data_IF_307811168709
#
_entry.id   IF_307811168709
#
_cell.length_a   1.000
_cell.length_b   1.000
_cell.length_c   1.000
_cell.angle_alpha   90.00
_cell.angle_beta   90.00
_cell.angle_gamma   90.00
#
_symmetry.space_group_name_H-M   'P 1'
#
loop_
_entity.id
_entity.type
_entity.pdbx_description
1 polymer ?
#
# COMPACT_ATOMS: atom_id res chain seq x y z
N UNK A 1 -16.93 -24.81 13.47
CA UNK A 1 -16.87 -23.62 14.10
C UNK A 1 -15.53 -23.39 14.53
N UNK A 2 -15.20 -22.12 15.61
CA UNK A 2 -13.80 -21.95 15.56
C UNK A 2 -12.94 -23.01 16.52
N UNK A 3 -11.82 -23.91 16.98
CA UNK A 3 -11.46 -24.36 17.73
C UNK A 3 -10.26 -24.00 18.74
N UNK A 4 -10.11 -22.91 18.45
CA UNK A 4 -8.84 -22.00 18.63
C UNK A 4 -8.24 -20.89 18.22
N UNK A 5 -8.08 -19.64 18.89
CA UNK A 5 -7.38 -18.05 18.61
C UNK A 5 -6.24 -17.82 19.13
N UNK A 6 -5.00 -18.05 18.00
CA UNK A 6 -3.29 -17.86 18.97
C UNK A 6 -3.03 -17.06 18.33
N UNK A 7 -1.51 -16.91 18.98
CA UNK A 7 -0.71 -15.90 18.25
C UNK A 7 -0.44 -16.88 17.26
N UNK A 8 -0.02 -16.47 15.83
CA UNK A 8 0.63 -17.31 14.83
C UNK A 8 2.06 -17.10 14.59
N UNK A 9 2.98 -18.11 14.94
CA UNK A 9 4.70 -17.97 14.84
C UNK A 9 4.75 -17.34 13.30
N UNK A 10 6.21 -16.84 13.89
CA UNK A 10 6.62 -16.25 12.26
C UNK A 10 6.48 -17.19 10.75
N UNK A 11 7.07 -18.82 11.49
CA UNK A 11 6.75 -19.27 9.95
C UNK A 11 5.42 -20.05 9.53
N UNK A 12 4.39 -19.39 10.49
CA UNK A 12 3.20 -19.85 10.01
C UNK A 12 2.55 -18.38 9.30
N UNK A 13 3.31 -17.31 9.47
CA UNK A 13 2.73 -16.19 8.51
C UNK A 13 3.69 -15.90 7.70
N UNK A 14 5.05 -15.91 7.58
CA UNK A 14 5.38 -16.40 6.08
C UNK A 14 4.70 -17.31 5.31
N UNK A 15 4.30 -18.56 6.09
CA UNK A 15 4.22 -19.62 5.40
C UNK A 15 2.71 -19.11 4.49
N UNK A 16 1.82 -18.76 5.03
CA UNK A 16 0.19 -18.38 4.71
C UNK A 16 0.71 -17.08 3.36
N UNK A 17 1.56 -16.05 4.17
CA UNK A 17 1.32 -14.72 3.19
C UNK A 17 2.16 -15.59 1.59
N UNK A 18 2.95 -16.22 1.84
CA UNK A 18 3.90 -16.40 0.84
C UNK A 18 3.01 -17.51 -0.14
N UNK A 19 2.20 -18.46 0.49
CA UNK A 19 1.45 -19.45 -0.36
C UNK A 19 -0.08 -19.28 -0.94
N UNK A 20 -0.78 -17.99 -0.23
CA UNK A 20 -1.74 -17.25 -0.70
C UNK A 20 -1.55 -16.50 -2.08
N UNK A 21 -1.71 -16.55 -3.23
CA UNK A 21 -0.98 -15.78 -4.47
C UNK A 21 -1.32 -14.09 -4.17
N UNK A 22 -3.16 -14.12 -3.84
CA UNK A 22 -3.22 -12.47 -3.67
C UNK A 22 -3.16 -11.47 -2.90
N UNK A 23 -2.17 -12.65 -1.98
CA UNK A 23 -1.17 -11.35 -0.70
C UNK A 23 -0.75 -10.46 -1.33
N UNK A 24 -0.64 -9.04 -0.11
CA UNK A 24 -0.09 -7.90 -0.49
C UNK A 24 0.85 -8.04 0.05
N UNK A 25 2.15 -7.24 -0.39
CA UNK A 25 3.56 -6.96 0.14
C UNK A 25 3.06 -6.54 2.01
N UNK A 26 1.96 -5.46 2.11
CA UNK A 26 1.27 -4.76 3.06
C UNK A 26 1.13 -5.72 4.19
N UNK A 27 0.81 -7.09 3.92
CA UNK A 27 0.47 -8.07 4.80
C UNK A 27 1.80 -9.01 5.33
N UNK A 28 2.92 -9.05 4.88
CA UNK A 28 3.94 -9.52 4.97
C UNK A 28 4.46 -9.25 6.65
N UNK A 29 5.22 -9.60 7.12
CA UNK A 29 6.20 -9.66 8.25
C UNK A 29 6.72 -8.50 8.34
N UNK A 30 7.67 -8.54 7.17
CA UNK A 30 8.75 -7.28 6.94
C UNK A 30 8.15 -5.98 6.51
N UNK A 31 6.61 -5.83 5.81
CA UNK A 31 5.71 -4.34 6.17
C UNK A 31 5.93 -4.29 8.07
N UNK A 32 5.49 -5.23 8.61
CA UNK A 32 5.18 -4.63 10.09
C UNK A 32 6.10 -4.46 10.72
N UNK A 33 7.18 -5.34 10.67
CA UNK A 33 8.70 -5.15 11.24
C UNK A 33 9.33 -2.97 11.09
N UNK A 34 8.67 -2.90 9.72
CA UNK A 34 9.31 -1.87 9.04
C UNK A 34 8.72 -0.39 10.17
N UNK A 35 6.79 -1.23 10.42
CA UNK A 35 6.00 0.04 11.03
C UNK A 35 6.44 -0.43 12.36
N UNK A 36 6.71 -1.13 12.51
CA UNK A 36 7.32 -1.45 14.30
C UNK A 36 8.05 0.10 14.09
N UNK A 37 9.20 -0.50 13.70
CA UNK A 37 10.51 0.47 13.83
C UNK A 37 10.50 1.40 13.48
N UNK A 38 9.62 2.36 12.94
CA UNK A 38 9.03 3.87 12.39
C UNK A 38 8.44 4.32 13.50
N UNK A 39 7.29 4.14 13.97
CA UNK A 39 6.14 4.47 14.71
C UNK A 39 5.60 3.56 15.67
N UNK A 40 6.39 2.56 16.04
CA UNK A 40 6.09 1.95 17.36
C UNK A 40 4.89 0.73 17.35
N UNK A 41 4.71 -0.01 16.13
CA UNK A 41 3.35 -0.73 15.66
C UNK A 41 3.54 -1.85 16.51
N UNK A 42 2.99 -2.60 17.09
CA UNK A 42 3.32 -4.29 17.62
C UNK A 42 2.52 -4.76 17.24
N UNK A 43 2.96 -6.17 16.53
CA UNK A 43 2.53 -6.88 15.78
C UNK A 43 1.46 -7.44 17.49
N UNK A 44 0.34 -8.05 16.50
CA UNK A 44 -0.32 -9.09 17.68
C UNK A 44 -1.69 -9.89 16.54
N UNK A 45 -0.23 -10.37 15.72
CA UNK A 45 -0.94 -11.52 14.76
C UNK A 45 -1.35 -12.70 14.62
N UNK A 46 -2.52 -13.07 14.50
CA UNK A 46 -3.48 -14.12 15.38
C UNK A 46 -3.55 -15.60 14.07
N UNK A 47 -3.42 -16.56 14.60
CA UNK A 47 -3.80 -17.45 13.47
C UNK A 47 -5.11 -18.13 14.21
N UNK A 48 -6.82 -18.28 13.97
CA UNK A 48 -7.85 -18.85 13.87
C UNK A 48 -7.72 -20.24 13.31
N UNK A 49 -8.11 -21.48 13.94
CA UNK A 49 -8.20 -22.59 13.93
C UNK A 49 -9.73 -23.00 13.55
N UNK A 50 -10.34 -23.71 12.76
CA UNK A 50 -11.48 -24.39 12.46
C UNK A 50 -11.71 -25.62 13.21
N UNK A 51 -13.01 -26.18 13.46
CA UNK A 51 -13.13 -27.94 13.85
C UNK A 51 -12.82 -28.50 12.04
N UNK A 52 -13.18 -27.62 11.25
CA UNK A 52 -13.04 -28.37 9.73
C UNK A 52 -11.59 -28.39 9.12
N UNK A 53 -10.70 -27.66 10.13
CA UNK A 53 -9.34 -28.12 9.64
C UNK A 53 -8.93 -27.08 8.94
N UNK A 54 -9.23 -25.89 8.90
CA UNK A 54 -9.65 -24.72 8.08
C UNK A 54 -8.65 -23.82 8.86
N UNK A 55 -7.94 -22.62 8.31
CA UNK A 55 -7.12 -22.35 9.16
C UNK A 55 -7.08 -20.84 8.45
N UNK A 56 -7.28 -19.69 9.48
CA UNK A 56 -7.29 -18.30 8.67
C UNK A 56 -6.02 -17.48 9.83
N UNK A 57 -4.67 -16.62 8.67
CA UNK A 57 -4.31 -15.80 9.47
C UNK A 57 -4.95 -14.52 9.87
N UNK A 58 -4.82 -13.34 10.35
CA UNK A 58 -5.01 -12.29 10.82
C UNK A 58 -3.66 -11.68 11.14
N UNK A 59 -3.10 -11.28 10.08
CA UNK A 59 -2.16 -10.18 10.08
C UNK A 59 -2.59 -9.29 10.70
N UNK A 60 -2.87 -8.80 12.02
CA UNK A 60 -2.56 -8.00 12.99
C UNK A 60 -1.81 -6.92 13.95
N UNK A 61 -1.66 -5.55 13.19
CA UNK A 61 -1.39 -4.45 14.20
C UNK A 61 -2.10 -3.46 15.32
N UNK A 62 -1.16 -3.10 16.09
CA UNK A 62 -1.90 -2.51 17.47
C UNK A 62 -1.09 -1.82 17.37
N UNK A 63 -1.15 -0.51 17.95
CA UNK A 63 -1.14 0.95 18.01
C UNK A 63 -1.16 1.76 19.17
N UNK A 64 -0.91 1.93 20.48
CA UNK A 64 -1.15 2.68 21.87
C UNK A 64 -1.67 4.40 20.78
N UNK A 65 -2.63 4.31 21.63
CA UNK A 65 -3.14 6.16 21.33
C UNK A 65 -3.34 6.76 22.90
N UNK A 66 -2.96 7.66 22.70
CA UNK A 66 -3.61 8.98 24.30
C UNK A 66 -2.73 8.37 25.24
N UNK A 67 -1.66 7.90 25.06
CA UNK A 67 -0.12 7.66 26.19
C UNK A 67 -0.57 6.71 26.44
N UNK A 68 -1.16 5.09 25.54
CA UNK A 68 -1.58 3.51 26.35
C UNK A 68 -2.65 3.91 26.14
N UNK A 69 -3.92 4.69 26.53
CA UNK A 69 -4.96 4.51 26.75
C UNK A 69 -6.00 3.74 26.29
N UNK A 70 -5.74 4.12 24.80
CA UNK A 70 -6.55 3.25 23.82
C UNK A 70 -5.63 2.98 23.12
N UNK A 71 -5.91 1.13 22.86
CA UNK A 71 -5.21 1.05 21.39
C UNK A 71 -5.98 0.72 20.25
N UNK A 72 -5.50 1.05 18.85
CA UNK A 72 -6.23 0.96 17.69
C UNK A 72 -5.34 -0.31 16.92
N UNK A 73 -6.46 -1.13 16.32
CA UNK A 73 -5.96 -2.39 15.16
C UNK A 73 -6.12 -1.74 13.95
N UNK A 74 -5.05 -2.53 13.01
CA UNK A 74 -5.03 -2.62 11.71
C UNK A 74 -4.84 -3.91 11.19
N UNK A 75 -5.25 -4.41 9.82
CA UNK A 75 -5.09 -5.25 9.16
C UNK A 75 -4.37 -5.01 8.03
N UNK A 76 -3.16 -4.22 8.46
CA UNK A 76 -2.16 -3.81 7.42
C UNK A 76 -1.82 -2.82 7.92
N UNK A 77 -0.74 -2.41 8.92
CA UNK A 77 -0.34 -0.67 9.21
C UNK A 77 -0.40 0.11 7.90
N UNK A 78 -0.88 0.95 7.58
CA UNK A 78 -0.82 1.98 6.48
C UNK A 78 -0.86 1.38 4.92
N UNK A 79 -1.31 -0.10 4.71
CA UNK A 79 -1.42 -0.44 3.46
C UNK A 79 -2.62 -1.45 3.65
N UNK A 80 -3.34 -1.87 2.65
CA UNK A 80 -4.18 -2.76 2.20
C UNK A 80 -3.93 -4.06 2.76
N UNK A 81 -4.71 -4.70 3.36
CA UNK A 81 -4.76 -6.20 3.97
C UNK A 81 -6.44 -6.65 4.33
N UNK A 82 -5.96 -7.44 5.14
CA UNK A 82 -7.10 -8.54 5.38
C UNK A 82 -7.09 -9.78 6.11
N UNK A 83 -7.42 -10.72 6.04
CA UNK A 83 -7.55 -12.20 7.19
C UNK A 83 -6.69 -12.97 5.52
N UNK A 84 -5.66 -13.72 6.15
CA UNK A 84 -5.09 -14.45 4.81
C UNK A 84 -5.45 -15.86 5.07
N UNK A 85 -6.57 -16.53 3.73
CA UNK A 85 -6.67 -18.19 3.97
C UNK A 85 -6.60 -18.76 2.58
N UNK A 86 -5.87 -19.82 2.26
CA UNK A 86 -6.06 -20.51 1.13
C UNK A 86 -7.32 -21.07 0.96
N UNK A 87 -8.48 -21.53 1.55
CA UNK A 87 -9.79 -21.95 1.81
C UNK A 87 -10.64 -21.15 1.71
N UNK A 88 -11.95 -21.02 1.04
CA UNK A 88 -13.01 -20.60 0.74
C UNK A 88 -13.71 -21.27 2.22
N UNK A 89 -14.15 -20.24 3.06
CA UNK A 89 -14.79 -20.42 3.91
C UNK A 89 -16.49 -20.58 3.71
N UNK A 90 -16.48 -21.53 4.90
CA UNK A 90 -18.31 -21.38 5.10
C UNK A 90 -18.81 -20.37 5.61
N UNK A 91 -20.02 -20.08 4.89
CA UNK A 91 -20.99 -18.93 5.62
C UNK A 91 -20.95 -18.88 7.10
N UNK A 92 -20.88 -20.14 7.87
CA UNK A 92 -21.10 -19.83 9.59
C UNK A 92 -19.62 -19.67 9.75
N UNK A 93 -18.66 -20.32 9.01
CA UNK A 93 -16.88 -19.98 9.64
C UNK A 93 -16.82 -18.44 9.05
N UNK A 94 -17.16 -17.70 8.45
CA UNK A 94 -17.07 -16.56 7.82
C UNK A 94 -17.77 -15.94 8.80
N UNK A 95 -18.97 -16.20 9.55
CA UNK A 95 -19.56 -15.43 10.38
C UNK A 95 -19.26 -15.39 11.93
N UNK A 96 -18.60 -16.73 11.98
CA UNK A 96 -17.74 -16.54 13.38
C UNK A 96 -16.60 -15.83 13.11
N UNK A 97 -15.82 -15.59 11.98
CA UNK A 97 -14.72 -14.91 12.10
C UNK A 97 -15.16 -13.66 12.41
N UNK A 98 -16.32 -12.82 11.59
CA UNK A 98 -16.23 -11.16 11.36
C UNK A 98 -16.86 -10.91 13.22
N UNK A 99 -17.61 -12.09 13.91
CA UNK A 99 -17.75 -11.93 15.37
C UNK A 99 -16.78 -11.47 16.07
N UNK A 100 -14.97 -12.10 15.77
CA UNK A 100 -13.79 -11.44 16.36
C UNK A 100 -13.43 -10.35 15.95
N UNK A 101 -13.66 -10.42 14.67
CA UNK A 101 -13.12 -8.77 14.26
C UNK A 101 -14.07 -7.42 14.88
N UNK A 102 -14.94 -7.99 15.28
CA UNK A 102 -16.28 -6.87 15.90
C UNK A 102 -15.69 -6.94 17.23
N UNK A 103 -15.58 -7.68 17.64
CA UNK A 103 -14.83 -7.69 19.38
C UNK A 103 -13.68 -7.37 19.42
N UNK A 104 -12.92 -7.17 18.66
CA UNK A 104 -11.57 -6.32 18.29
C UNK A 104 -11.46 -5.01 18.52
N UNK A 105 -10.82 -4.04 19.79
CA UNK A 105 -11.25 -2.58 19.88
C UNK A 105 -10.80 -1.77 18.86
N UNK A 106 -11.29 -0.50 17.84
CA UNK A 106 -10.87 0.43 17.17
C UNK A 106 -10.40 -0.70 16.66
N UNK A 107 -11.24 -1.42 15.45
CA UNK A 107 -10.30 -1.77 14.38
C UNK A 107 -10.92 -1.53 13.43
N UNK A 108 -9.46 -0.92 12.28
CA UNK A 108 -9.83 -0.50 10.97
C UNK A 108 -8.77 -1.59 9.73
N UNK A 109 -9.16 -1.72 8.86
CA UNK A 109 -8.56 -2.56 7.62
C UNK A 109 -9.08 -1.52 6.22
N UNK A 110 -8.06 -1.18 5.65
CA UNK A 110 -8.54 -0.91 4.11
C UNK A 110 -7.99 -2.39 3.50
N UNK A 111 -8.82 -2.80 2.88
CA UNK A 111 -8.93 -4.35 2.63
C UNK A 111 -8.83 -4.55 1.49
N UNK A 112 -8.13 -5.51 0.93
CA UNK A 112 -7.09 -5.74 -0.43
C UNK A 112 -7.77 -6.21 -1.09
N UNK A 113 -8.36 -5.24 -2.47
CA UNK A 113 -9.18 -5.49 -3.56
C UNK A 113 -9.17 -6.62 -4.16
N UNK A 114 -7.72 -6.86 -3.93
CA UNK A 114 -7.48 -8.00 -5.12
C UNK A 114 -7.42 -9.75 -4.74
N UNK A 115 -8.28 -9.39 -3.08
CA UNK A 115 -8.40 -11.53 -2.80
C UNK A 115 -9.46 -12.16 -3.73
N UNK A 116 -9.00 -13.13 -4.25
CA UNK A 116 -9.67 -14.36 -5.10
C UNK A 116 -10.79 -15.09 -4.55
N UNK A 117 -10.75 -14.87 -3.32
CA UNK A 117 -11.30 -15.65 -2.56
C UNK A 117 -13.05 -15.12 -2.52
N UNK A 118 -13.84 -15.14 -2.46
CA UNK A 118 -15.67 -14.64 -2.39
C UNK A 118 -15.99 -14.71 -0.64
N UNK A 119 -14.61 -14.92 -0.21
CA UNK A 119 -14.72 -14.57 1.32
C UNK A 119 -15.34 -13.01 1.69
N UNK A 120 -16.51 -12.11 1.24
CA UNK A 120 -16.96 -11.48 1.56
C UNK A 120 -16.82 -10.52 2.83
N UNK A 121 -16.07 -9.63 2.78
CA UNK A 121 -15.58 -8.72 4.23
C UNK A 121 -17.17 -7.76 4.55
N UNK A 122 -17.70 -7.48 5.38
CA UNK A 122 -18.99 -7.02 6.11
C UNK A 122 -18.53 -5.23 5.82
N UNK A 123 -18.06 -4.84 4.97
CA UNK A 123 -17.17 -3.98 4.85
C UNK A 123 -17.98 -2.45 4.19
N UNK A 124 -17.87 -1.46 4.94
CA UNK A 124 -18.47 -0.19 4.37
C UNK A 124 -18.18 0.27 2.83
N UNK A 125 -18.69 0.81 1.96
CA UNK A 125 -18.57 1.11 0.49
C UNK A 125 -17.56 2.18 0.90
N UNK A 126 -16.04 2.21 0.17
CA UNK A 126 -15.25 3.40 0.36
C UNK A 126 -15.53 3.73 -1.25
N UNK A 127 -15.63 5.02 -1.18
CA UNK A 127 -15.11 6.15 -2.39
C UNK A 127 -14.33 6.08 -2.84
N UNK A 128 -13.23 5.27 -2.51
CA UNK A 128 -11.86 5.50 -2.97
C UNK A 128 -11.90 4.10 -3.93
N UNK A 129 -11.10 4.11 -5.06
CA UNK A 129 -10.75 3.01 -5.92
C UNK A 129 -9.19 2.98 -6.33
N UNK A 130 -8.74 1.40 -6.31
CA UNK A 130 -7.08 1.54 -6.56
C UNK A 130 -7.40 1.55 -8.37
N UNK A 131 -6.48 1.91 -9.00
CA UNK A 131 -6.03 1.92 -10.31
C UNK A 131 -4.93 0.78 -10.71
N UNK A 132 -5.40 -0.45 -11.31
CA UNK A 132 -4.35 -0.61 -12.27
C UNK A 132 -4.29 -1.92 -13.17
N UNK A 133 -3.41 -2.18 -13.35
CA UNK A 133 -2.79 -3.08 -14.91
C UNK A 133 -2.81 -4.34 -14.49
N UNK A 134 -3.99 -5.05 -15.50
CA UNK A 134 -3.68 -6.39 -15.70
C UNK A 134 -2.23 -6.85 -16.60
N UNK A 135 -0.87 -7.32 -16.38
CA UNK A 135 0.02 -7.62 -16.75
C UNK A 135 0.52 -9.10 -17.35
N UNK A 136 -0.83 -9.79 -17.46
CA UNK A 136 -1.14 -11.31 -18.16
C UNK A 136 -1.63 -10.89 -19.88
N UNK A 137 -1.34 -9.85 -20.21
CA UNK A 137 -1.62 -9.45 -21.67
C UNK A 137 -0.21 -9.18 -21.90
N UNK A 138 0.51 -9.00 -20.95
CA UNK A 138 2.40 -8.55 -21.81
C UNK A 138 2.43 -7.39 -21.99
N UNK A 139 3.42 -6.76 -22.00
CA UNK A 139 3.89 -5.64 -22.42
C UNK A 139 3.57 -4.52 -23.37
N UNK A 140 3.74 -5.33 -24.60
CA UNK A 140 3.17 -4.84 -25.31
C UNK A 140 1.92 -4.77 -25.90
N UNK A 141 1.04 -5.16 -25.30
CA UNK A 141 -0.69 -5.00 -25.79
C UNK A 141 -0.92 -3.91 -24.75
N UNK A 142 -0.18 -4.13 -23.22
CA UNK A 142 -0.45 -2.53 -22.25
C UNK A 142 -0.01 -1.09 -22.62
N UNK A 143 0.93 -1.29 -22.97
CA UNK A 143 1.96 -0.06 -23.92
C UNK A 143 1.27 0.34 -24.88
N UNK A 144 0.24 -0.45 -25.55
CA UNK A 144 -0.62 -0.29 -27.19
C UNK A 144 -1.65 0.39 -26.79
N UNK A 145 -2.01 0.00 -25.24
CA UNK A 145 -3.08 0.82 -24.99
C UNK A 145 -3.07 2.17 -24.51
N UNK A 146 -2.28 2.76 -23.96
CA UNK A 146 -1.44 3.50 -23.55
C UNK A 146 -2.04 4.97 -24.01
N UNK A 147 -2.43 6.11 -23.62
CA UNK A 147 -2.72 7.12 -24.17
C UNK A 147 -2.09 8.19 -25.12
N UNK A 148 -2.06 8.59 -26.23
CA UNK A 148 -1.46 8.90 -27.13
C UNK A 148 -0.33 9.74 -26.73
N UNK A 149 -0.87 11.12 -25.36
CA UNK A 149 0.34 11.79 -25.16
C UNK A 149 1.41 10.98 -23.95
N UNK A 150 0.87 10.14 -23.26
CA UNK A 150 1.92 9.05 -22.70
C UNK A 150 2.73 8.67 -23.28
N UNK A 151 2.64 7.87 -24.60
CA UNK A 151 3.38 7.05 -25.25
C UNK A 151 4.11 8.13 -25.98
N UNK A 152 3.82 9.50 -26.79
CA UNK A 152 4.54 10.04 -26.93
C UNK A 152 5.58 10.84 -26.03
N UNK A 153 5.07 10.80 -24.56
CA UNK A 153 5.83 11.71 -23.53
C UNK A 153 7.10 10.51 -23.34
N UNK A 154 6.98 9.17 -23.28
CA UNK A 154 7.68 7.94 -22.92
C UNK A 154 8.75 7.49 -24.16
N UNK A 155 8.64 8.03 -25.36
CA UNK A 155 9.28 7.64 -25.88
C UNK A 155 9.99 9.51 -26.67
N UNK A 156 9.93 10.01 -26.38
CA UNK A 156 10.86 11.84 -25.83
C UNK A 156 11.69 11.26 -25.11
N UNK A 157 10.97 10.92 -23.63
CA UNK A 157 12.15 10.95 -22.56
C UNK A 157 13.19 9.88 -22.69
N UNK A 158 13.24 8.75 -23.75
CA UNK A 158 14.02 7.87 -23.69
C UNK A 158 14.88 8.20 -24.50
N UNK A 159 14.48 9.32 -25.75
CA UNK A 159 15.36 9.56 -26.69
C UNK A 159 16.28 10.65 -26.20
N UNK A 160 15.46 11.80 -25.28
CA UNK A 160 17.03 12.25 -24.39
C UNK A 160 17.73 11.94 -23.40
N UNK A 161 18.19 10.30 -23.34
CA UNK A 161 18.43 9.90 -22.52
C UNK A 161 18.26 9.72 -21.13
N UNK A 162 17.15 9.64 -20.55
CA UNK A 162 16.51 9.34 -19.66
C UNK A 162 16.72 7.95 -19.40
N UNK A 163 17.40 7.28 -18.30
CA UNK A 163 17.71 5.79 -17.87
C UNK A 163 16.88 5.53 -16.49
N UNK A 164 16.57 4.52 -16.68
CA UNK A 164 16.04 3.99 -15.36
C UNK A 164 16.71 3.54 -14.61
N UNK A 165 17.19 2.95 -13.49
CA UNK A 165 18.21 1.93 -12.52
C UNK A 165 17.44 2.14 -11.37
N UNK A 166 17.52 0.64 -10.67
CA UNK A 166 17.47 0.43 -8.92
C UNK A 166 18.37 1.60 -8.35
N UNK A 167 18.12 1.99 -6.95
CA UNK A 167 18.39 3.04 -6.25
C UNK A 167 19.39 1.12 -5.34
N UNK A 168 20.89 1.49 -5.30
CA UNK A 168 21.39 1.06 -4.87
C UNK A 168 22.09 1.21 -3.60
N UNK A 169 22.29 2.28 -3.28
CA UNK A 169 23.30 3.19 -2.49
C UNK A 169 22.11 3.87 -1.41
N UNK A 170 22.74 4.22 0.06
CA UNK A 170 21.58 5.10 0.57
C UNK A 170 21.45 6.59 0.21
N UNK A 171 22.21 6.95 -0.55
CA UNK A 171 22.80 8.22 -1.02
C UNK A 171 21.75 8.45 -2.25
N UNK A 172 21.78 7.50 -3.24
CA UNK A 172 20.06 7.06 -4.10
C UNK A 172 19.22 7.34 -3.69
N UNK A 173 18.64 6.91 -1.95
CA UNK A 173 17.46 6.95 -1.38
C UNK A 173 17.61 8.49 -0.87
N UNK A 174 18.51 9.05 -0.19
CA UNK A 174 18.57 10.28 -0.05
C UNK A 174 18.22 11.63 -0.76
N UNK A 175 18.61 11.16 -2.32
CA UNK A 175 17.98 12.17 -3.61
C UNK A 175 16.73 11.75 -3.77
N UNK A 176 16.10 10.70 -3.62
CA UNK A 176 15.00 10.62 -3.63
C UNK A 176 13.64 10.81 -2.17
N UNK A 177 14.59 11.11 -1.32
CA UNK A 177 13.68 11.64 -0.45
C UNK A 177 13.82 13.34 -0.42
N UNK A 178 14.69 13.88 -0.62
CA UNK A 178 14.60 15.51 -1.56
C UNK A 178 13.78 15.80 -2.21
N UNK A 179 13.43 14.61 -3.22
CA UNK A 179 12.30 14.73 -4.05
C UNK A 179 10.99 14.91 -3.88
N UNK A 180 10.47 13.85 -3.01
CA UNK A 180 9.48 13.11 -1.49
C UNK A 180 9.17 14.97 -1.44
N UNK A 181 10.38 15.88 -0.73
CA UNK A 181 10.06 16.73 0.37
C UNK A 181 9.79 17.98 -0.55
N UNK A 182 10.27 17.80 -1.55
CA UNK A 182 9.74 18.95 -2.81
C UNK A 182 8.78 18.45 -3.58
N UNK A 183 8.02 17.15 -3.62
CA UNK A 183 6.10 16.91 -3.50
C UNK A 183 5.64 16.81 -2.24
N UNK A 184 6.02 16.95 -1.16
CA UNK A 184 5.07 17.41 0.20
C UNK A 184 4.98 19.13 -0.21
N UNK A 185 5.99 19.83 -0.09
CA UNK A 185 6.38 21.43 -0.61
C UNK A 185 4.93 22.31 -1.30
N UNK A 186 4.89 20.93 -2.33
CA UNK A 186 4.20 21.41 -3.19
C UNK A 186 3.04 21.25 -3.21
N UNK A 187 2.42 20.34 -2.63
CA UNK A 187 0.84 19.56 -1.98
C UNK A 187 0.20 20.26 -0.67
N UNK A 188 1.14 20.54 0.26
CA UNK A 188 0.59 21.71 0.83
C UNK A 188 -0.16 21.07 2.12
N UNK A 189 -1.56 21.24 2.28
CA UNK A 189 -2.05 20.68 2.94
C UNK A 189 -2.83 19.71 2.64
N UNK A 190 -2.48 19.23 1.48
CA UNK A 190 -3.51 18.47 0.67
C UNK A 190 -2.73 16.89 0.95
N UNK A 191 -1.61 16.86 1.72
CA UNK A 191 -1.08 15.61 1.56
C UNK A 191 -1.11 14.88 3.10
N UNK A 192 -1.82 13.42 3.04
CA UNK A 192 -2.11 12.69 4.37
C UNK A 192 -1.50 12.24 4.64
N UNK A 193 -0.27 12.09 4.20
CA UNK A 193 1.01 11.64 4.64
C UNK A 193 2.29 12.15 4.48
N UNK A 194 2.93 12.58 5.85
CA UNK A 194 4.24 13.07 6.38
C UNK A 194 5.10 12.00 6.77
N UNK A 195 6.16 11.79 6.17
CA UNK A 195 7.34 10.81 6.63
C UNK A 195 7.97 11.15 6.50
N UNK A 196 8.75 10.99 7.87
CA UNK A 196 10.83 11.42 7.54
C UNK A 196 11.55 10.45 7.49
N UNK A 197 12.58 10.98 7.06
CA UNK A 197 13.61 10.10 6.14
C UNK A 197 14.32 8.85 7.15
N UNK A 198 13.48 8.47 8.40
CA UNK A 198 13.52 7.46 9.28
C UNK A 198 12.76 6.00 8.46
N UNK A 199 11.41 6.71 7.63
CA UNK A 199 10.95 5.14 6.92
C UNK A 199 11.38 4.93 5.89
N UNK A 200 12.44 5.97 4.72
CA UNK A 200 13.24 5.62 3.69
C UNK A 200 14.21 4.87 4.03
N UNK A 201 14.79 4.93 5.44
CA UNK A 201 16.11 4.76 5.67
C UNK A 201 15.63 3.30 6.08
N UNK A 202 14.95 3.17 6.99
CA UNK A 202 14.58 1.78 7.06
C UNK A 202 13.73 0.93 5.93
N UNK A 203 13.48 1.38 4.99
CA UNK A 203 12.77 0.68 3.78
C UNK A 203 14.23 0.33 2.55
N UNK A 204 15.46 1.31 3.15
CA UNK A 204 16.56 0.77 2.57
C UNK A 204 17.81 0.08 3.15
N UNK A 205 17.29 -0.14 4.14
CA UNK A 205 18.11 -1.17 5.43
C UNK A 205 17.91 -2.57 5.18
N UNK A 206 16.43 -2.54 4.60
CA UNK A 206 16.11 -4.56 4.70
C UNK A 206 16.63 -4.80 3.07
N UNK A 207 17.39 -4.21 2.52
CA UNK A 207 17.78 -4.80 1.00
C UNK A 207 17.03 -6.12 0.78
N UNK A 208 15.81 -6.41 0.80
CA UNK A 208 14.65 -7.28 0.50
C UNK A 208 14.39 -6.88 -1.09
N UNK A 209 14.82 -8.10 -1.69
CA UNK A 209 14.21 -8.15 -3.49
C UNK A 209 12.92 -7.53 -3.48
N UNK A 210 11.89 -7.48 -2.35
CA UNK A 210 10.38 -7.21 -2.53
C UNK A 210 10.05 -5.54 -2.02
N UNK A 211 11.64 -4.80 -2.07
CA UNK A 211 11.50 -3.11 -1.81
C UNK A 211 12.28 -2.49 -3.03
N UNK A 212 12.21 -2.08 -3.96
CA UNK A 212 12.84 -1.64 -5.13
C UNK A 212 12.43 -0.64 -5.37
N UNK A 213 13.23 1.09 -5.03
CA UNK A 213 13.29 2.49 -5.55
C UNK A 213 13.65 2.55 -6.64
N UNK A 214 13.32 2.78 -8.11
CA UNK A 214 13.52 2.83 -9.19
C UNK A 214 13.93 4.50 -9.51
N UNK A 215 14.79 4.81 -9.58
CA UNK A 215 15.64 6.29 -10.09
C UNK A 215 15.82 6.16 -11.88
N UNK A 216 14.79 7.57 -11.87
CA UNK A 216 15.28 8.12 -13.26
C UNK A 216 16.73 8.93 -13.50
N UNK A 217 17.18 8.67 -14.35
CA UNK A 217 18.83 9.73 -14.05
C UNK A 217 18.90 10.12 -15.53
N UNK A 218 19.13 11.73 -15.30
CA UNK A 218 19.64 12.17 -16.47
C UNK A 218 20.42 12.70 -16.67
N UNK A 219 21.42 12.45 -17.12
CA UNK A 219 23.46 12.99 -17.22
C UNK A 219 23.23 12.54 -16.32
N UNK A 220 23.22 11.22 -16.32
CA UNK A 220 23.78 10.31 -14.76
C UNK A 220 23.64 11.29 -13.43
N UNK A 221 22.37 12.11 -13.32
CA UNK A 221 22.06 12.73 -11.81
C UNK A 221 20.11 12.21 -11.74
N UNK A 222 20.23 11.85 -10.44
CA UNK A 222 18.80 11.35 -10.38
C UNK A 222 17.89 12.53 -10.87
N UNK A 223 16.87 11.88 -11.27
CA UNK A 223 15.61 13.33 -11.63
C UNK A 223 14.52 12.82 -11.27
N UNK A 224 14.09 11.87 -10.71
CA UNK A 224 12.55 11.34 -10.50
C UNK A 224 12.98 10.30 -10.08
N UNK A 225 11.94 9.18 -9.12
CA UNK A 225 12.02 8.20 -8.29
C UNK A 225 10.66 7.47 -7.99
N UNK A 226 11.04 6.33 -8.41
CA UNK A 226 9.33 5.48 -7.65
C UNK A 226 9.40 4.35 -7.16
N UNK A 227 8.98 4.20 -5.86
CA UNK A 227 9.25 3.21 -4.88
C UNK A 227 7.86 2.08 -4.94
N UNK A 228 8.59 0.85 -4.91
CA UNK A 228 7.62 -0.33 -5.81
C UNK A 228 7.65 -1.14 -4.76
N UNK A 229 6.50 -1.85 -4.52
CA UNK A 229 6.46 -3.09 -3.45
C UNK A 229 6.14 -4.44 -4.02
N UNK A 230 6.77 -5.54 -4.17
CA UNK A 230 6.65 -7.06 -5.14
C UNK A 230 6.37 -7.97 -4.01
N UNK A 231 5.46 -8.65 -4.34
CA UNK A 231 5.15 -10.15 -3.52
C UNK A 231 4.44 -10.51 -4.12
N UNK A 232 4.32 -11.97 -4.47
CA UNK A 232 3.73 -13.08 -5.01
C UNK A 232 3.48 -12.20 -6.70
N UNK A 233 2.30 -11.88 -6.87
CA UNK A 233 2.33 -11.60 -8.34
C UNK A 233 1.81 -10.68 -8.25
N UNK A 234 1.89 -9.71 -7.78
CA UNK A 234 1.45 -8.02 -7.38
C UNK A 234 2.76 -7.05 -7.01
N UNK A 235 2.42 -5.74 -7.87
CA UNK A 235 3.73 -4.99 -7.54
C UNK A 235 2.64 -3.63 -7.08
N UNK A 236 3.22 -3.45 -5.97
CA UNK A 236 2.37 -1.81 -5.44
C UNK A 236 3.25 -0.68 -6.11
N UNK A 237 2.79 0.30 -6.53
CA UNK A 237 3.42 1.85 -7.33
C UNK A 237 2.94 2.51 -5.91
N UNK A 238 3.69 2.48 -4.58
CA UNK A 238 3.68 2.75 -3.08
C UNK A 238 3.66 4.92 -3.35
N UNK A 239 4.27 4.41 -3.75
CA UNK A 239 5.13 6.02 -4.06
C UNK A 239 5.61 6.51 -4.78
N UNK A 240 5.90 8.25 -5.43
CA UNK A 240 6.59 8.29 -6.24
C UNK A 240 7.06 9.81 -6.21
N UNK A 241 7.91 10.51 -6.36
CA UNK A 241 8.38 11.96 -6.34
C UNK A 241 9.52 12.17 -7.51
N UNK A 242 9.11 13.65 -7.76
CA UNK A 242 10.20 14.45 -8.73
C UNK A 242 10.84 14.89 -8.55
N UNK A 243 12.18 15.84 -9.17
CA UNK A 243 12.50 17.04 -8.76
C UNK A 243 12.21 18.13 -9.12
N UNK A 244 11.75 19.01 -8.31
CA UNK A 244 11.07 20.29 -8.59
C UNK A 244 11.80 21.12 -10.04
N UNK A 245 13.33 21.38 -10.33
CA UNK A 245 14.09 21.61 -11.42
C UNK A 245 13.25 21.06 -12.29
N UNK A 246 13.70 19.63 -12.36
CA UNK A 246 12.89 19.06 -14.12
C UNK A 246 11.79 18.70 -13.83
N UNK A 247 10.73 18.77 -13.35
CA UNK A 247 9.71 18.58 -13.25
C UNK A 247 8.72 19.38 -14.34
N UNK A 248 7.72 18.73 -15.25
CA UNK A 248 7.17 19.22 -16.47
C UNK A 248 8.12 19.18 -17.27
N UNK A 249 9.69 19.53 -16.84
CA UNK A 249 10.20 19.45 -18.02
C UNK A 249 11.20 18.36 -19.09
N UNK A 250 11.15 17.22 -18.23
CA UNK A 250 11.34 16.06 -18.72
C UNK A 250 10.12 14.80 -18.51
N UNK A 251 10.10 14.06 -19.33
CA UNK A 251 9.19 12.67 -19.37
C UNK A 251 9.46 11.30 -18.05
N UNK A 252 10.53 12.03 -17.32
CA UNK A 252 11.08 11.32 -16.64
C UNK A 252 10.14 10.23 -15.88
N UNK A 253 8.93 10.37 -15.09
CA UNK A 253 7.50 10.28 -14.70
C UNK A 253 7.10 8.79 -15.47
N UNK A 254 6.97 9.23 -16.96
CA UNK A 254 6.81 8.75 -17.64
C UNK A 254 7.38 7.31 -18.53
N UNK A 255 8.61 7.42 -18.49
CA UNK A 255 9.82 6.56 -18.58
C UNK A 255 10.13 5.70 -17.32
N UNK A 256 9.59 5.93 -16.04
CA UNK A 256 9.71 5.43 -14.92
C UNK A 256 8.69 3.96 -15.04
N UNK A 257 7.43 4.71 -15.11
CA UNK A 257 6.43 3.71 -15.57
C UNK A 257 6.52 2.60 -16.78
N UNK A 258 6.84 3.03 -17.89
CA UNK A 258 7.48 2.28 -19.12
C UNK A 258 8.20 1.00 -18.48
N UNK A 259 9.58 1.25 -17.53
CA UNK A 259 10.26 0.40 -17.77
C UNK A 259 10.18 -0.28 -16.31
N UNK A 260 9.40 0.16 -15.45
CA UNK A 260 8.51 -0.91 -14.24
C UNK A 260 7.50 -1.81 -14.63
N UNK A 261 6.87 -1.24 -15.67
CA UNK A 261 5.48 -2.29 -16.45
C UNK A 261 6.05 -3.27 -17.03
N UNK A 262 7.07 -2.91 -17.32
CA UNK A 262 7.93 -3.77 -18.63
C UNK A 262 9.07 -4.88 -17.78
N UNK A 263 9.07 -4.28 -16.85
CA UNK A 263 9.87 -5.42 -15.84
C UNK A 263 9.26 -6.24 -15.37
N UNK A 264 8.11 -5.36 -14.65
CA UNK A 264 7.05 -6.19 -13.69
C UNK A 264 6.85 -7.66 -14.74
N UNK A 265 6.03 -7.12 -15.72
CA UNK A 265 6.01 -8.26 -17.13
C UNK A 265 6.84 -9.05 -17.02
N UNK A 266 7.93 -8.84 -17.59
CA UNK A 266 9.24 -10.14 -17.56
C UNK A 266 9.75 -10.22 -16.14
N UNK A 267 9.47 -10.19 -15.04
CA UNK A 267 9.43 -10.95 -14.16
C UNK A 267 8.28 -11.58 -14.13
N UNK A 268 6.99 -11.87 -14.70
CA UNK A 268 6.03 -13.03 -14.73
C UNK A 268 5.04 -12.62 -13.33
N UNK A 269 4.89 -11.30 -12.53
CA UNK A 269 4.06 -10.59 -12.52
C UNK A 269 2.41 -10.48 -12.89
N UNK A 270 1.13 -10.50 -12.45
CA UNK A 270 0.44 -10.39 -12.70
C UNK A 270 -0.50 -8.94 -12.78
N UNK A 271 0.04 -8.14 -11.73
CA UNK A 271 -0.83 -7.27 -11.85
C UNK A 271 0.33 -6.03 -11.25
N UNK A 272 -0.27 -5.09 -11.50
CA UNK A 272 0.35 -3.23 -11.51
C UNK A 272 -0.37 -2.60 -11.11
N UNK A 273 -0.04 -2.33 -9.34
CA UNK A 273 -1.19 -1.64 -9.07
C UNK A 273 -0.36 -0.11 -8.96
N UNK A 274 -1.67 0.48 -9.34
CA UNK A 274 -0.89 2.23 -9.32
C UNK A 274 -1.30 2.91 -7.61
N UNK A 275 -1.69 1.93 -7.09
CA UNK A 275 -2.52 2.46 -5.78
C UNK A 275 -3.65 3.81 -5.81
N UNK A 276 -4.48 3.82 -4.90
CA UNK A 276 -5.53 5.15 -4.49
C UNK A 276 -4.98 6.28 -5.02
N UNK A 277 -5.40 7.19 -5.32
CA UNK A 277 -5.03 8.93 -5.46
C UNK A 277 -4.77 9.65 -4.24
N UNK A 278 -5.57 9.14 -3.77
CA UNK A 278 -5.82 10.32 -2.38
C UNK A 278 -6.83 11.21 -2.72
N UNK A 279 -8.14 11.05 -3.85
CA UNK A 279 -8.24 12.72 -4.57
C UNK A 279 -7.86 13.81 -5.39
N UNK A 280 -6.15 13.67 -5.57
CA UNK A 280 -5.36 14.36 -6.02
C UNK A 280 -5.62 14.64 -7.70
N UNK A 281 -6.37 15.14 -8.45
CA UNK A 281 -6.91 14.98 -9.89
C UNK A 281 -5.45 14.87 -10.64
N UNK A 282 -4.48 16.21 -10.56
CA UNK A 282 -3.18 15.46 -10.99
C UNK A 282 -2.76 13.98 -11.37
N UNK A 283 -2.77 13.36 -10.23
CA UNK A 283 -2.54 12.42 -10.16
C UNK A 283 -3.38 10.96 -10.51
N UNK A 284 -4.92 11.62 -10.39
CA UNK A 284 -5.73 10.53 -10.94
C UNK A 284 -5.44 10.82 -13.28
N UNK A 285 -5.53 12.12 -13.06
CA UNK A 285 -5.00 11.84 -14.31
C UNK A 285 -3.99 11.05 -15.61
N UNK A 286 -3.15 11.40 -14.42
CA UNK A 286 -1.56 11.22 -15.11
C UNK A 286 -1.88 9.37 -14.63
N UNK A 287 -2.70 8.70 -14.25
CA UNK A 287 -2.98 7.31 -13.89
C UNK A 287 -3.77 6.93 -14.68
N UNK A 288 -4.71 7.96 -15.31
CA UNK A 288 -5.65 7.44 -16.24
C UNK A 288 -5.17 7.13 -17.66
N UNK A 289 -3.92 8.00 -17.94
CA UNK A 289 -3.38 7.89 -19.03
C UNK A 289 -2.53 6.37 -19.60
N UNK A 290 -2.62 5.95 -18.05
CA UNK A 290 -1.79 4.26 -18.92
C UNK A 290 -2.96 3.17 -19.09
N UNK A 291 -4.32 3.77 -19.06
CA UNK A 291 -6.02 3.13 -19.40
C UNK A 291 -5.79 1.52 -18.15
N UNK A 292 -5.71 2.30 -16.82
CA UNK A 292 -6.05 1.31 -15.82
C UNK A 292 -7.15 0.59 -15.89
N UNK A 293 -7.73 -0.39 -15.11
CA UNK A 293 -8.76 -0.88 -14.31
C UNK A 293 -9.00 -0.68 -12.99
N UNK A 294 -9.93 -0.47 -12.67
CA UNK A 294 -10.26 -0.32 -11.30
C UNK A 294 -11.62 -1.21 -10.86
N UNK A 295 -10.38 -0.78 -9.06
CA UNK A 295 -11.15 -1.94 -7.93
C UNK A 295 -11.42 -0.75 -7.28
N UNK A 296 -13.06 -0.73 -6.38
CA UNK A 296 -13.20 -0.22 -5.56
C UNK A 296 -12.35 -0.85 -4.16
N UNK A 297 -11.58 -0.21 -3.22
CA UNK A 297 -11.13 -0.09 -1.69
C UNK A 297 -11.68 -0.33 -0.89
N UNK A 298 -12.36 -1.11 0.01
CA UNK A 298 -13.24 -1.49 0.63
C UNK A 298 -12.75 -1.02 2.31
N UNK A 299 -13.21 -0.30 3.00
CA UNK A 299 -13.30 -0.23 4.42
C UNK A 299 -13.75 -1.33 5.42
N UNK A 300 -13.22 -1.88 6.05
CA UNK A 300 -13.61 -2.57 7.02
C UNK A 300 -13.49 -1.67 8.89
N UNK A 301 -14.65 -1.72 9.56
CA UNK A 301 -14.42 -0.93 10.75
C UNK A 301 -15.30 -1.88 11.86
N UNK A 302 -14.62 -2.17 13.18
CA UNK A 302 -15.38 -2.72 14.07
C UNK A 302 -16.34 -1.60 14.65
N UNK A 303 -17.48 -1.91 15.30
CA UNK A 303 -18.35 -0.82 15.65
C UNK A 303 -17.80 -0.19 16.86
N UNK A 304 -17.00 -0.29 17.46
CA UNK A 304 -16.09 0.91 18.25
C UNK A 304 -15.48 1.77 17.99
N UNK A 305 -14.64 1.27 16.17
CA UNK A 305 -14.03 2.46 15.41
C UNK A 305 -15.10 3.42 14.75
N UNK A 306 -16.23 2.76 14.16
CA UNK A 306 -17.62 3.23 13.70
C UNK A 306 -17.64 4.31 14.85
N UNK A 307 -18.10 4.44 15.84
CA UNK A 307 -18.29 4.92 16.57
C UNK A 307 -17.37 6.09 17.19
N UNK A 308 -16.23 5.91 17.10
CA UNK A 308 -15.58 6.89 17.25
C UNK A 308 -14.65 7.69 16.15
N UNK A 309 -15.10 7.30 14.94
CA UNK A 309 -15.31 8.09 13.52
C UNK A 309 -16.24 8.80 13.44
N UNK A 310 -17.60 8.58 14.15
CA UNK A 310 -18.95 9.78 13.97
C UNK A 310 -18.71 10.22 15.11
N UNK A 311 -18.24 10.35 16.34
CA UNK A 311 -17.66 11.09 17.74
C UNK A 311 -16.78 12.55 16.88
N UNK A 312 -15.82 11.74 16.03
CA UNK A 312 -14.66 12.88 15.18
C UNK A 312 -15.21 13.41 14.33
N UNK A 313 -16.13 13.00 13.55
CA UNK A 313 -16.95 14.17 12.76
C UNK A 313 -17.48 15.00 13.25
N UNK A 314 -18.29 14.72 14.48
CA UNK A 314 -18.74 15.40 15.12
C UNK A 314 -18.57 16.76 15.62
N UNK A 315 -17.13 16.24 16.16
CA UNK A 315 -16.17 16.85 17.04
C UNK A 315 -15.17 17.70 16.32
N UNK A 316 -14.98 17.73 14.98
CA UNK A 316 -13.85 18.55 14.64
C UNK A 316 -13.89 19.73 14.42
N UNK A 317 -14.65 20.32 14.67
CA UNK A 317 -14.66 21.93 15.26
C UNK A 317 -14.02 22.24 16.47
N UNK A 318 -14.50 21.46 17.48
CA UNK A 318 -14.28 21.92 18.63
C UNK A 318 -12.68 22.33 18.99
N UNK A 319 -12.73 23.05 19.52
CA UNK A 319 -11.04 23.35 20.49
C UNK A 319 -10.08 22.08 20.71
N UNK A 320 -10.99 21.16 21.50
CA UNK A 320 -10.52 20.43 22.84
C UNK A 320 -10.36 18.90 21.37
N UNK A 321 -11.04 18.60 20.47
CA UNK A 321 -10.73 18.15 19.25
C UNK A 321 -9.40 18.13 18.24
N UNK A 322 -8.72 19.13 18.35
CA UNK A 322 -7.79 19.88 17.12
C UNK A 322 -6.59 19.61 18.15
N UNK A 323 -6.87 19.72 19.72
CA UNK A 323 -5.39 19.48 20.41
C UNK A 323 -4.79 18.15 20.14
N UNK A 324 -6.16 17.37 20.33
CA UNK A 324 -5.67 15.94 20.22
C UNK A 324 -5.30 14.60 19.45
N UNK A 325 -5.78 15.39 17.59
CA UNK A 325 -5.60 14.74 16.76
C UNK A 325 -4.25 15.34 15.56
N UNK A 326 -3.66 16.80 16.57
CA UNK A 326 -2.25 17.16 16.43
C UNK A 326 -1.04 16.33 16.42
N UNK A 327 -1.38 15.12 17.56
CA UNK A 327 -0.06 14.39 17.72
C UNK A 327 -0.57 12.92 17.39
N UNK A 328 -1.12 12.47 16.76
CA UNK A 328 -2.20 11.44 16.77
C UNK A 328 -1.76 10.53 14.96
N UNK A 329 -1.68 11.86 13.84
CA UNK A 329 -1.30 11.10 12.42
C UNK A 329 -3.01 11.07 11.90
N UNK A 330 -3.92 11.44 12.51
CA UNK A 330 -5.32 10.38 12.15
C UNK A 330 -6.12 11.72 11.32
#
# INVERSE_FOLDING_TARGET
MITSIRNATNEEWDYFVDSVESTLYFQTREWFEIWADYAGFESDTKLVCFDSGKKVLLPLARMKLLSGLVKAHFLAPKGMGGFVTEYLLAENERNELFEILNKIPMLYASVNPFENLTNEFPCLNGEEYTQFLDLSQGFAAIFKNWSKGHSSATKKGIREGIRIEPATTKDDWRSYYEFYLDNMARWGNNTTNNYSWRLFELLCEKKSGKIILWLAKYQGKPVSGALCFYHNRHVAYWHSASSQQFFRKLSASHVLQYHIIKDACDRGFLLYDLMPSGGIEGVIAFKKGFSPLQKPVRIYMSPSMRLSSVLKNRFRNSKAFKLITKNTGF
#
